data_IF_623661518471
#
_entry.id   IF_623661518471
#
_cell.length_a   1.000
_cell.length_b   1.000
_cell.length_c   1.000
_cell.angle_alpha   90.00
_cell.angle_beta   90.00
_cell.angle_gamma   90.00
#
_symmetry.space_group_name_H-M   'P 1'
#
loop_
_entity.id
_entity.type
_entity.pdbx_description
1 polymer ?
#
# COMPACT_ATOMS: atom_id res chain seq x y z
N UNK A 1 10.48 5.52 -23.15
CA UNK A 1 8.80 4.88 -22.67
C UNK A 1 7.81 5.78 -23.60
N UNK A 2 7.14 6.23 -24.87
CA UNK A 2 6.13 7.04 -25.06
C UNK A 2 4.99 6.69 -24.66
N UNK A 3 4.93 7.22 -23.75
CA UNK A 3 3.05 6.84 -23.03
C UNK A 3 2.48 7.87 -24.28
N UNK A 4 1.06 7.10 -25.04
CA UNK A 4 0.80 7.87 -25.56
C UNK A 4 -0.08 8.83 -25.32
N UNK A 5 -0.31 9.97 -26.02
CA UNK A 5 -0.33 11.76 -25.72
C UNK A 5 -1.69 11.42 -24.45
N UNK A 6 -2.73 10.08 -25.11
CA UNK A 6 -3.52 10.38 -24.68
C UNK A 6 -3.60 9.48 -22.80
N UNK A 7 -3.01 8.63 -22.67
CA UNK A 7 -2.29 7.83 -21.40
C UNK A 7 -2.39 9.25 -20.57
N UNK A 8 -1.36 10.30 -20.83
CA UNK A 8 -0.70 11.69 -20.28
C UNK A 8 -1.99 12.23 -20.34
N UNK A 9 -2.78 12.53 -20.67
CA UNK A 9 -3.98 13.11 -20.68
C UNK A 9 -4.95 12.66 -19.66
N UNK A 10 -5.61 11.31 -19.73
CA UNK A 10 -6.26 10.02 -18.88
C UNK A 10 -5.28 10.75 -17.50
N UNK A 11 -4.05 9.88 -17.31
CA UNK A 11 -3.55 10.57 -15.79
C UNK A 11 -3.86 11.72 -15.04
N UNK A 12 -3.72 13.15 -15.92
CA UNK A 12 -4.12 14.47 -15.49
C UNK A 12 -5.63 14.23 -15.13
N UNK A 13 -6.61 14.07 -16.30
CA UNK A 13 -8.40 14.23 -16.36
C UNK A 13 -8.78 12.98 -15.47
N UNK A 14 -8.28 12.10 -15.78
CA UNK A 14 -8.34 10.55 -14.78
C UNK A 14 -10.01 10.34 -15.71
N UNK A 15 -10.33 10.42 -17.62
CA UNK A 15 -10.94 10.33 -17.91
C UNK A 15 -10.40 10.71 -19.67
N UNK A 16 -10.94 9.97 -20.75
CA UNK A 16 -10.53 10.28 -22.32
C UNK A 16 -11.24 11.40 -22.42
N UNK A 17 -10.58 12.33 -23.03
CA UNK A 17 -10.85 13.63 -23.91
C UNK A 17 -12.19 12.67 -24.94
N UNK A 18 -11.63 11.83 -25.77
CA UNK A 18 -12.68 11.36 -26.75
C UNK A 18 -14.02 10.61 -25.74
N UNK A 19 -13.81 9.97 -24.63
CA UNK A 19 -15.02 9.34 -24.23
C UNK A 19 -15.66 10.63 -23.68
N UNK A 20 -15.53 11.93 -23.47
CA UNK A 20 -16.21 13.03 -23.30
C UNK A 20 -16.20 13.70 -24.34
N UNK A 21 -16.40 13.83 -25.35
CA UNK A 21 -16.93 14.39 -26.33
C UNK A 21 -17.92 13.53 -26.73
N UNK A 22 -17.78 12.31 -26.55
CA UNK A 22 -18.92 11.00 -27.28
C UNK A 22 -20.15 11.09 -26.43
N UNK A 23 -20.19 11.30 -24.86
CA UNK A 23 -20.78 11.77 -23.64
C UNK A 23 -21.78 12.96 -24.25
N UNK A 24 -21.15 13.93 -24.32
CA UNK A 24 -21.38 15.14 -24.78
C UNK A 24 -22.22 14.76 -25.88
N UNK A 25 -21.71 14.21 -27.20
CA UNK A 25 -22.90 14.29 -28.35
C UNK A 25 -23.97 13.50 -27.99
N UNK A 26 -23.90 12.50 -27.32
CA UNK A 26 -24.85 11.17 -27.05
C UNK A 26 -26.34 12.54 -26.24
N UNK A 27 -25.54 12.82 -24.95
CA UNK A 27 -26.29 14.00 -23.82
C UNK A 27 -27.24 14.94 -24.92
N UNK A 28 -26.42 15.90 -26.22
CA UNK A 28 -27.25 16.72 -27.01
C UNK A 28 -28.65 16.17 -27.45
N UNK A 29 -27.74 14.70 -28.68
CA UNK A 29 -28.50 14.34 -29.50
C UNK A 29 -29.77 13.90 -28.30
N UNK A 30 -29.40 13.01 -27.16
CA UNK A 30 -31.05 12.41 -26.40
C UNK A 30 -31.82 13.96 -25.99
N UNK A 31 -31.29 15.14 -25.55
CA UNK A 31 -32.06 15.95 -25.09
C UNK A 31 -32.68 16.62 -25.93
N UNK A 32 -32.39 16.88 -27.78
CA UNK A 32 -33.21 17.38 -28.95
C UNK A 32 -34.25 16.42 -28.65
N UNK A 33 -33.81 15.16 -29.08
CA UNK A 33 -35.21 14.01 -29.14
C UNK A 33 -35.73 14.34 -28.21
N UNK A 34 -35.65 14.32 -27.17
CA UNK A 34 -36.39 14.23 -25.84
C UNK A 34 -37.64 15.53 -26.07
N UNK A 35 -36.97 16.86 -26.04
CA UNK A 35 -37.57 18.04 -25.90
C UNK A 35 -38.49 18.24 -27.67
N UNK A 36 -38.08 17.54 -28.68
CA UNK A 36 -38.61 17.57 -29.49
C UNK A 36 -40.23 17.14 -29.91
N UNK A 37 -39.84 15.56 -29.38
CA UNK A 37 -40.95 14.81 -28.95
C UNK A 37 -42.38 14.99 -28.19
N UNK A 38 -41.47 15.75 -27.09
CA UNK A 38 -42.29 16.43 -26.27
C UNK A 38 -43.54 17.75 -26.87
N UNK A 39 -42.51 18.69 -27.79
CA UNK A 39 -43.13 19.24 -28.83
C UNK A 39 -44.27 19.08 -29.61
N UNK A 40 -43.68 17.51 -30.12
CA UNK A 40 -44.81 17.73 -31.21
C UNK A 40 -46.14 16.78 -30.68
N UNK A 41 -45.66 15.87 -29.76
CA UNK A 41 -47.20 15.58 -28.97
C UNK A 41 -47.80 16.69 -27.99
N UNK A 42 -47.36 17.70 -27.45
CA UNK A 42 -48.34 18.59 -27.66
C UNK A 42 -49.25 19.17 -28.99
N UNK A 43 -48.18 19.26 -29.98
CA UNK A 43 -48.88 19.75 -30.79
C UNK A 43 -50.26 19.06 -31.68
N UNK A 44 -49.62 17.32 -31.48
CA UNK A 44 -50.39 16.29 -32.11
C UNK A 44 -51.80 16.69 -31.40
N UNK A 45 -51.80 16.65 -30.23
CA UNK A 45 -53.20 16.73 -28.89
C UNK A 45 -54.11 17.96 -29.58
N UNK A 46 -53.48 19.01 -30.19
CA UNK A 46 -54.10 20.38 -30.36
C UNK A 46 -54.93 20.01 -32.01
N UNK A 47 -54.21 19.24 -32.44
CA UNK A 47 -55.58 18.96 -34.58
C UNK A 47 -55.78 18.17 -33.90
N UNK A 48 -57.19 18.23 -34.42
CA UNK A 48 -58.22 17.55 -34.95
C UNK A 48 -58.72 16.68 -36.42
N UNK A 49 -57.92 17.34 -37.20
CA UNK A 49 -57.64 16.79 -38.41
C UNK A 49 -56.64 15.80 -39.10
N UNK A 50 -56.74 14.09 -38.97
CA UNK A 50 -56.03 13.44 -39.30
C UNK A 50 -55.01 14.02 -40.30
N UNK A 51 -55.24 14.36 -41.54
CA UNK A 51 -54.73 14.66 -42.36
C UNK A 51 -52.94 15.81 -42.34
N UNK A 52 -53.65 16.62 -41.16
CA UNK A 52 -52.53 17.18 -40.84
C UNK A 52 -52.02 16.96 -39.73
N UNK A 53 -52.23 15.84 -38.95
CA UNK A 53 -51.77 14.95 -38.53
C UNK A 53 -50.32 14.52 -38.74
N UNK A 54 -50.78 13.76 -40.10
CA UNK A 54 -49.79 12.75 -40.58
C UNK A 54 -49.26 13.71 -41.58
N UNK A 55 -49.12 14.71 -42.00
CA UNK A 55 -48.56 16.02 -42.43
C UNK A 55 -47.29 16.72 -41.31
N UNK A 56 -47.83 16.34 -39.76
CA UNK A 56 -46.85 16.58 -39.01
C UNK A 56 -46.03 15.35 -38.30
N UNK A 57 -46.49 14.55 -38.78
CA UNK A 57 -45.42 13.33 -38.65
C UNK A 57 -44.32 13.07 -39.67
N UNK A 58 -44.52 13.90 -40.71
CA UNK A 58 -43.69 13.78 -41.93
C UNK A 58 -42.69 14.92 -41.80
N UNK A 59 -43.12 16.01 -41.44
CA UNK A 59 -42.04 16.97 -40.82
C UNK A 59 -41.38 17.05 -39.96
N UNK A 60 -42.03 16.14 -38.71
CA UNK A 60 -41.44 15.47 -37.60
C UNK A 60 -40.14 15.57 -37.87
N UNK A 61 -40.10 14.23 -38.94
CA UNK A 61 -38.81 13.46 -39.45
C UNK A 61 -38.01 14.77 -40.00
N UNK A 62 -38.62 15.34 -40.72
CA UNK A 62 -38.00 16.30 -41.74
C UNK A 62 -36.95 17.20 -40.87
N UNK A 63 -37.64 17.59 -39.68
CA UNK A 63 -37.06 18.61 -38.70
C UNK A 63 -36.04 18.22 -38.38
N UNK A 64 -36.23 17.09 -37.78
CA UNK A 64 -35.49 16.06 -36.79
C UNK A 64 -33.85 15.77 -37.53
N UNK A 65 -34.51 14.85 -38.98
CA UNK A 65 -32.75 15.01 -39.45
C UNK A 65 -32.22 16.47 -40.05
N UNK A 66 -32.96 17.20 -40.10
CA UNK A 66 -31.74 18.95 -40.36
C UNK A 66 -31.24 19.10 -38.93
N UNK A 67 -31.74 18.97 -37.79
CA UNK A 67 -31.53 19.08 -36.27
C UNK A 67 -30.32 17.82 -36.15
N UNK A 68 -30.15 17.01 -36.62
CA UNK A 68 -29.12 15.85 -36.17
C UNK A 68 -27.72 16.51 -37.31
N UNK A 69 -27.91 16.42 -38.31
CA UNK A 69 -27.08 17.09 -39.69
C UNK A 69 -26.59 18.33 -39.12
N UNK A 70 -27.12 19.03 -38.25
CA UNK A 70 -26.73 20.45 -37.67
C UNK A 70 -25.78 20.09 -36.82
N UNK A 71 -26.43 19.85 -35.59
CA UNK A 71 -25.51 19.02 -34.38
C UNK A 71 -24.42 18.66 -34.39
N UNK A 72 -24.10 17.21 -35.82
CA UNK A 72 -23.20 16.41 -36.16
C UNK A 72 -22.15 17.61 -36.75
N UNK A 73 -22.77 18.78 -37.46
CA UNK A 73 -21.39 19.70 -38.14
C UNK A 73 -20.89 20.67 -37.02
N UNK A 74 -22.07 21.35 -35.80
CA UNK A 74 -21.22 22.01 -34.76
C UNK A 74 -20.11 21.01 -33.92
N UNK A 75 -20.69 19.69 -33.63
CA UNK A 75 -19.74 19.27 -32.75
C UNK A 75 -18.39 18.42 -33.68
N UNK A 76 -18.16 18.54 -34.64
CA UNK A 76 -16.97 18.31 -35.21
C UNK A 76 -16.32 19.92 -34.80
N UNK A 77 -16.64 20.94 -35.07
CA UNK A 77 -16.28 21.90 -34.27
C UNK A 77 -15.98 21.92 -32.76
N UNK A 78 -16.69 21.30 -31.91
CA UNK A 78 -16.34 21.30 -30.30
C UNK A 78 -15.28 20.85 -30.27
N UNK A 79 -15.14 19.56 -30.71
CA UNK A 79 -14.01 18.49 -30.59
C UNK A 79 -12.89 19.07 -31.21
N UNK A 80 -12.82 19.81 -32.38
CA UNK A 80 -11.53 20.54 -32.63
C UNK A 80 -11.21 21.67 -31.51
N UNK A 81 -11.84 22.30 -30.81
CA UNK A 81 -11.63 23.07 -29.29
C UNK A 81 -11.37 22.65 -28.53
N UNK A 82 -12.13 21.45 -28.14
CA UNK A 82 -12.07 20.51 -26.84
C UNK A 82 -10.31 20.14 -27.67
N UNK A 83 -9.60 19.62 -28.61
CA UNK A 83 -8.17 19.16 -28.55
C UNK A 83 -7.68 20.13 -28.50
N UNK A 84 -7.73 21.46 -28.47
CA UNK A 84 -6.95 22.44 -28.51
C UNK A 84 -7.05 23.07 -27.53
N UNK A 85 -7.81 23.08 -26.39
CA UNK A 85 -8.49 23.85 -25.02
C UNK A 85 -8.24 22.79 -24.01
N UNK A 86 -7.92 21.58 -24.36
CA UNK A 86 -7.93 20.48 -23.18
C UNK A 86 -6.71 19.42 -23.52
N UNK A 87 -6.01 19.30 -24.75
CA UNK A 87 -4.82 18.83 -24.50
C UNK A 87 -3.69 19.49 -24.03
N UNK A 88 -3.13 18.46 -23.26
CA UNK A 88 -2.13 18.88 -22.53
C UNK A 88 -0.53 18.87 -23.58
N UNK A 89 -0.20 19.77 -23.52
CA UNK A 89 0.88 20.45 -24.74
C UNK A 89 2.16 19.23 -24.15
N UNK A 90 3.09 18.82 -25.21
CA UNK A 90 3.93 17.57 -25.18
C UNK A 90 5.20 18.09 -24.37
N UNK A 91 5.61 19.88 -24.07
CA UNK A 91 6.69 20.54 -23.67
C UNK A 91 6.11 20.21 -22.41
N UNK A 92 5.05 20.11 -21.80
CA UNK A 92 4.22 20.31 -20.09
C UNK A 92 4.73 19.09 -19.37
N UNK A 93 5.67 19.17 -18.88
CA UNK A 93 5.62 18.11 -17.71
C UNK A 93 4.74 17.79 -16.19
N UNK A 94 3.88 16.77 -16.18
CA UNK A 94 2.91 16.84 -14.99
C UNK A 94 3.48 16.86 -13.79
N UNK A 95 2.83 17.50 -13.05
CA UNK A 95 3.39 17.27 -11.54
C UNK A 95 3.51 15.88 -10.71
N UNK A 96 3.22 14.82 -11.52
CA UNK A 96 3.15 12.92 -11.00
C UNK A 96 4.27 12.68 -11.54
N UNK A 97 4.74 13.66 -12.75
CA UNK A 97 6.27 12.70 -13.78
C UNK A 97 7.25 13.72 -13.07
N UNK A 98 6.96 14.64 -12.31
CA UNK A 98 8.83 15.53 -11.91
C UNK A 98 9.70 14.77 -11.83
N UNK A 99 9.45 13.60 -10.43
CA UNK A 99 10.49 12.72 -10.47
C UNK A 99 11.18 12.10 -12.17
N UNK A 100 10.57 11.97 -12.85
CA UNK A 100 10.65 11.41 -14.33
C UNK A 100 11.44 12.87 -15.76
N UNK A 101 11.31 13.48 -14.82
CA UNK A 101 12.00 14.78 -15.81
C UNK A 101 13.46 14.59 -16.02
N UNK A 102 13.46 14.50 -17.46
CA UNK A 102 14.77 13.86 -17.78
C UNK A 102 16.08 15.24 -17.95
N UNK A 103 15.29 16.38 -18.01
CA UNK A 103 16.21 17.93 -18.05
C UNK A 103 17.08 18.34 -16.50
N UNK A 104 16.29 17.36 -15.69
CA UNK A 104 16.48 17.23 -14.14
C UNK A 104 16.52 16.37 -13.19
N UNK A 105 16.97 15.12 -14.19
CA UNK A 105 16.88 13.63 -12.91
C UNK A 105 17.13 13.77 -11.57
N UNK A 106 15.73 13.11 -10.89
CA UNK A 106 16.89 13.80 -9.53
C UNK A 106 17.43 12.42 -8.62
N UNK A 107 16.97 11.16 -9.75
CA UNK A 107 18.08 10.34 -9.53
C UNK A 107 18.85 10.00 -10.69
N UNK A 108 19.88 9.41 -10.99
CA UNK A 108 20.62 9.27 -12.44
C UNK A 108 20.56 7.01 -12.24
N UNK A 109 20.08 6.04 -13.32
CA UNK A 109 19.99 5.21 -13.02
C UNK A 109 21.50 4.63 -12.18
N UNK A 110 23.14 5.22 -12.27
CA UNK A 110 23.76 4.50 -11.36
C UNK A 110 23.52 4.66 -10.24
N UNK A 111 22.44 6.48 -9.47
CA UNK A 111 22.38 5.89 -7.98
C UNK A 111 21.15 5.14 -7.42
N UNK A 112 20.40 4.72 -8.55
CA UNK A 112 19.22 3.40 -8.32
C UNK A 112 20.10 2.61 -8.52
N UNK A 113 20.93 2.34 -9.32
CA UNK A 113 21.99 0.63 -8.77
C UNK A 113 22.46 0.84 -7.93
N UNK A 114 23.21 1.73 -7.07
CA UNK A 114 23.97 1.78 -5.67
C UNK A 114 22.71 1.89 -4.66
N UNK A 115 21.82 2.44 -4.65
CA UNK A 115 20.92 2.50 -3.69
C UNK A 115 20.56 0.55 -3.55
N UNK A 116 20.02 0.58 -4.67
CA UNK A 116 19.56 -1.33 -4.60
C UNK A 116 20.72 -2.22 -4.30
N UNK A 117 22.51 -1.78 -4.70
CA UNK A 117 23.66 -2.71 -4.06
C UNK A 117 23.53 -2.14 -2.21
N UNK A 118 23.61 -0.79 -1.35
CA UNK A 118 23.43 -0.26 -0.28
C UNK A 118 22.28 -1.55 0.49
N UNK A 119 21.26 -1.42 -0.45
CA UNK A 119 20.01 -2.30 0.26
C UNK A 119 20.27 -3.93 0.52
N UNK A 120 20.74 -4.15 -0.31
CA UNK A 120 21.14 -5.83 -0.60
C UNK A 120 21.71 -6.06 1.09
N UNK A 121 23.09 -5.02 0.78
CA UNK A 121 23.91 -5.16 1.73
C UNK A 121 23.51 -5.11 2.85
N UNK A 122 22.69 -4.03 3.52
CA UNK A 122 22.11 -3.73 4.83
C UNK A 122 21.43 -4.83 5.30
N UNK A 123 20.41 -5.65 4.23
CA UNK A 123 19.43 -6.72 4.32
C UNK A 123 20.61 -8.07 4.97
N UNK A 124 21.58 -8.45 4.12
CA UNK A 124 22.42 -9.57 4.35
C UNK A 124 22.84 -9.26 5.78
N UNK A 125 23.44 -7.81 6.12
CA UNK A 125 24.06 -7.45 7.59
C UNK A 125 23.19 -8.18 8.64
N UNK A 126 21.77 -7.27 8.14
CA UNK A 126 20.69 -7.58 9.22
C UNK A 126 20.24 -9.01 9.42
N UNK A 127 20.44 -9.51 8.54
CA UNK A 127 20.10 -11.14 8.73
C UNK A 127 20.92 -11.84 9.46
N UNK A 128 22.36 -11.57 9.32
CA UNK A 128 23.82 -11.95 10.07
C UNK A 128 23.39 -11.36 11.73
N UNK A 129 23.35 -10.54 11.97
CA UNK A 129 22.91 -9.58 13.06
C UNK A 129 21.80 -10.58 13.88
N UNK A 130 20.94 -11.01 13.43
CA UNK A 130 19.83 -11.51 14.08
C UNK A 130 20.51 -13.23 14.62
N UNK A 131 20.86 -13.53 13.40
CA UNK A 131 21.90 -14.77 13.82
C UNK A 131 22.41 -14.75 15.26
N UNK A 132 23.09 -14.09 14.80
CA UNK A 132 24.60 -13.31 16.25
C UNK A 132 23.53 -13.16 17.21
N UNK A 133 22.59 -12.35 17.39
CA UNK A 133 21.65 -12.35 18.71
C UNK A 133 20.61 -13.70 19.30
N UNK A 134 20.64 -14.28 18.04
CA UNK A 134 19.48 -15.80 18.45
C UNK A 134 20.69 -16.41 19.50
N UNK A 135 22.02 -16.64 18.67
CA UNK A 135 22.86 -17.34 19.41
C UNK A 135 23.51 -16.66 20.45
N UNK A 136 24.27 -15.25 20.97
CA UNK A 136 24.05 -14.81 22.25
C UNK A 136 22.54 -14.94 23.15
N UNK A 137 21.48 -15.28 22.69
CA UNK A 137 20.47 -15.73 23.41
C UNK A 137 20.43 -16.82 23.66
N UNK A 138 21.06 -18.05 23.15
CA UNK A 138 21.50 -19.29 23.29
C UNK A 138 22.33 -19.68 24.60
N UNK A 139 23.39 -18.74 24.31
CA UNK A 139 24.59 -18.57 25.31
C UNK A 139 24.20 -17.94 26.31
N UNK A 140 23.29 -16.89 26.28
CA UNK A 140 22.89 -16.41 28.10
C UNK A 140 22.32 -17.53 28.41
N UNK A 141 21.40 -17.89 27.85
CA UNK A 141 20.03 -19.25 28.82
C UNK A 141 21.04 -20.36 29.82
N UNK A 142 22.07 -21.24 28.90
CA UNK A 142 23.47 -21.74 28.99
C UNK A 142 23.76 -21.45 30.20
N UNK A 143 24.39 -20.24 30.41
CA UNK A 143 25.01 -19.34 31.42
C UNK A 143 23.89 -19.11 32.63
N UNK A 144 22.84 -18.56 32.07
CA UNK A 144 21.78 -18.66 33.26
C UNK A 144 21.43 -19.93 33.81
N UNK A 145 21.46 -21.39 33.20
CA UNK A 145 21.43 -22.87 33.74
C UNK A 145 22.30 -23.06 34.81
N UNK A 146 23.50 -22.45 34.32
CA UNK A 146 24.97 -22.92 35.18
C UNK A 146 24.98 -21.90 36.11
N UNK A 147 24.66 -20.87 36.48
CA UNK A 147 24.78 -19.71 37.56
C UNK A 147 24.01 -20.37 39.07
N UNK A 148 22.81 -21.15 39.08
CA UNK A 148 22.34 -21.70 40.35
C UNK A 148 23.56 -22.98 40.71
N UNK A 149 23.98 -23.36 40.18
CA UNK A 149 25.03 -24.54 40.39
C UNK A 149 26.15 -23.67 40.98
N UNK A 150 26.79 -22.73 40.38
CA UNK A 150 27.92 -21.80 40.84
C UNK A 150 27.38 -21.23 42.29
N UNK A 151 26.01 -21.19 42.52
CA UNK A 151 25.26 -20.73 43.67
C UNK A 151 26.13 -21.58 44.49
N UNK A 152 25.48 -22.45 44.42
CA UNK A 152 25.02 -23.36 45.10
C UNK A 152 26.90 -24.20 45.78
N UNK A 153 27.73 -24.24 44.48
CA UNK A 153 29.36 -24.65 45.06
C UNK A 153 30.00 -23.42 46.05
N UNK A 154 29.39 -22.43 45.70
CA UNK A 154 30.15 -20.87 46.65
C UNK A 154 29.25 -21.46 48.05
N UNK A 155 27.97 -21.41 48.58
CA UNK A 155 27.23 -21.71 49.46
C UNK A 155 28.18 -22.68 50.55
N UNK A 156 28.22 -24.11 49.37
CA UNK A 156 29.21 -25.13 50.14
C UNK A 156 30.63 -24.78 50.84
N UNK A 157 31.13 -23.97 50.04
CA UNK A 157 32.71 -23.43 50.07
C UNK A 157 32.63 -22.47 51.47
N UNK A 158 31.64 -21.83 51.41
CA UNK A 158 31.59 -21.03 53.06
C UNK A 158 31.20 -22.28 54.18
N UNK A 159 30.14 -22.72 53.74
CA UNK A 159 29.60 -23.75 54.73
C UNK A 159 30.89 -24.32 55.56
N UNK A 160 32.05 -25.13 54.67
CA UNK A 160 33.10 -25.79 54.98
C UNK A 160 33.80 -24.63 55.19
N UNK A 161 34.62 -23.39 54.84
CA UNK A 161 35.11 -22.03 55.72
C UNK A 161 35.00 -22.22 57.12
N UNK A 162 32.98 -21.65 57.54
CA UNK A 162 32.77 -22.17 58.83
C UNK A 162 32.53 -23.31 59.72
N UNK A 163 32.73 -24.11 59.14
CA UNK A 163 33.15 -25.69 59.98
C UNK A 163 34.11 -25.82 60.19
N UNK A 164 34.84 -25.54 59.50
CA UNK A 164 36.67 -25.58 59.96
C UNK A 164 36.91 -24.53 61.13
N UNK A 165 36.90 -23.38 60.86
CA UNK A 165 36.64 -22.55 61.67
C UNK A 165 36.36 -22.16 62.81
N UNK A 166 35.18 -23.16 63.37
CA UNK A 166 34.13 -23.48 64.63
C UNK A 166 35.54 -24.71 64.75
N UNK A 167 36.33 -25.46 64.86
CA UNK A 167 37.12 -26.78 64.74
C UNK A 167 36.37 -27.71 64.86
N UNK A 168 35.49 -28.48 64.07
CA UNK A 168 35.32 -29.49 64.19
C UNK A 168 36.21 -30.40 63.04
N UNK A 169 36.63 -31.61 64.11
CA UNK A 169 37.50 -32.23 63.63
C UNK A 169 37.43 -33.18 62.55
N UNK A 170 38.37 -33.56 60.93
CA UNK A 170 37.74 -33.59 59.93
C UNK A 170 37.21 -35.09 59.66
N UNK A 171 37.26 -35.77 60.55
CA UNK A 171 36.93 -37.43 60.76
C UNK A 171 35.62 -37.16 60.62
N UNK A 172 34.87 -36.42 61.37
CA UNK A 172 33.48 -36.26 61.20
C UNK A 172 32.62 -36.13 59.97
N UNK A 173 33.15 -34.92 58.88
CA UNK A 173 33.03 -35.25 57.56
C UNK A 173 32.72 -36.07 56.59
N UNK A 174 34.03 -37.11 56.96
CA UNK A 174 34.09 -37.84 56.03
C UNK A 174 33.07 -38.87 55.70
N UNK A 175 32.20 -39.14 57.48
CA UNK A 175 31.03 -39.91 57.57
C UNK A 175 29.55 -39.43 57.52
N UNK A 176 29.61 -37.92 57.41
CA UNK A 176 28.40 -37.51 57.03
C UNK A 176 28.24 -37.44 55.68
N UNK A 177 29.21 -36.94 54.96
CA UNK A 177 29.34 -36.73 53.31
C UNK A 177 28.49 -38.12 53.02
N UNK A 178 28.52 -39.76 53.50
CA UNK A 178 27.86 -40.66 52.84
C UNK A 178 26.46 -40.37 52.54
N UNK A 179 25.59 -39.87 53.53
CA UNK A 179 24.28 -39.12 53.32
C UNK A 179 23.77 -38.23 53.30
N UNK A 180 24.04 -37.67 51.87
CA UNK A 180 23.75 -36.29 51.04
C UNK A 180 22.42 -35.82 51.50
N UNK A 181 21.14 -36.55 51.52
CA UNK A 181 19.79 -36.91 51.98
C UNK A 181 19.56 -36.01 52.97
N UNK A 182 20.52 -36.37 54.11
CA UNK A 182 20.18 -35.28 55.37
C UNK A 182 20.35 -34.04 55.24
N UNK A 183 21.53 -34.15 54.50
CA UNK A 183 21.88 -32.33 54.32
C UNK A 183 20.72 -31.49 53.64
N UNK A 184 20.32 -32.07 52.40
CA UNK A 184 19.01 -31.67 51.65
C UNK A 184 18.24 -31.17 52.51
N UNK A 185 17.86 -32.58 53.41
CA UNK A 185 16.34 -32.19 54.39
C UNK A 185 16.34 -30.97 55.06
N UNK A 186 17.74 -30.75 55.54
CA UNK A 186 18.27 -29.56 56.63
C UNK A 186 18.37 -28.47 55.28
N UNK A 187 18.53 -28.39 54.86
CA UNK A 187 18.57 -27.16 53.58
C UNK A 187 17.06 -27.03 53.11
N UNK A 188 16.03 -28.09 53.12
CA UNK A 188 14.64 -27.40 52.39
C UNK A 188 13.74 -26.71 53.64
N UNK A 189 14.30 -27.07 55.24
CA UNK A 189 13.55 -26.47 56.17
C UNK A 189 14.15 -24.81 56.26
N UNK A 190 15.21 -24.25 56.25
CA UNK A 190 15.32 -23.07 56.37
C UNK A 190 14.98 -22.49 54.82
N UNK A 191 14.61 -23.08 53.90
CA UNK A 191 14.07 -22.09 52.79
C UNK A 191 12.54 -21.81 53.68
N UNK A 192 11.98 -22.02 54.48
CA UNK A 192 10.27 -21.81 54.60
C UNK A 192 10.11 -21.32 55.95
N UNK A 193 11.04 -20.07 56.18
CA UNK A 193 10.50 -19.17 56.83
C UNK A 193 11.43 -17.79 56.59
#
# INVERSE_FOLDING_TARGET
>A
MTTSKDEYEIQHYSFSLDQMKNDTKELVLHQMHNKFNIVCTVLEKNITDEAAKEMLKQKKEQIMGKMQNTIEKQFDKFNGDIDKNLAIPQYILLPENIIHDVRKPQYTEADVKELTRQFEEKKIMFEENIGVIMEMHKVTEAFAQLEPALDNEAVLHDTLGEALEQGVKTNLVKNKLKDISEIIQIMKKKKKK
#
